data_IF_865542659178
#
_entry.id   IF_865542659178
#
_cell.length_a   1.000
_cell.length_b   1.000
_cell.length_c   1.000
_cell.angle_alpha   90.00
_cell.angle_beta   90.00
_cell.angle_gamma   90.00
#
_symmetry.space_group_name_H-M   'P 1'
#
loop_
_entity.id
_entity.type
_entity.pdbx_description
1 polymer ?
#
# COMPACT_ATOMS: atom_id res chain seq x y z
N UNK A 1 -9.07 34.21 9.69
CA UNK A 1 -8.72 33.27 10.00
C UNK A 1 -7.65 32.59 9.37
N UNK A 2 -6.46 32.24 9.69
CA UNK A 2 -5.83 30.90 9.16
C UNK A 2 -5.92 29.40 9.20
N UNK A 3 -6.66 28.98 8.25
CA UNK A 3 -6.92 27.25 8.48
C UNK A 3 -5.47 26.88 8.84
N UNK A 4 -5.07 25.91 9.84
CA UNK A 4 -4.01 25.27 10.17
C UNK A 4 -4.28 23.88 9.08
N UNK A 5 -3.64 23.83 8.20
CA UNK A 5 -2.77 22.92 7.59
C UNK A 5 -2.11 21.98 8.33
N UNK A 6 -2.41 20.61 8.81
CA UNK A 6 -1.29 19.86 8.80
C UNK A 6 -1.10 19.04 8.33
N UNK A 7 0.48 19.24 8.19
CA UNK A 7 1.58 18.56 7.22
C UNK A 7 2.12 17.43 7.45
N UNK A 8 1.76 16.26 6.83
CA UNK A 8 2.47 15.06 7.26
C UNK A 8 4.01 14.68 6.75
N UNK A 9 4.19 13.95 7.25
CA UNK A 9 5.94 13.19 6.37
C UNK A 9 5.64 12.04 5.87
N UNK A 10 5.46 11.78 4.43
CA UNK A 10 5.62 10.96 3.84
C UNK A 10 7.00 9.80 3.70
N UNK A 11 6.83 8.55 3.84
CA UNK A 11 8.74 8.44 4.17
C UNK A 11 8.45 6.39 3.30
N UNK A 12 9.75 6.57 3.26
CA UNK A 12 9.82 4.20 3.04
C UNK A 12 10.29 4.30 3.76
N UNK A 13 9.99 2.48 4.32
CA UNK A 13 11.26 2.11 5.46
C UNK A 13 12.83 2.05 5.08
N UNK A 14 13.30 2.37 3.89
CA UNK A 14 14.36 2.68 3.24
C UNK A 14 15.01 3.47 3.69
N UNK A 15 14.22 4.69 4.11
CA UNK A 15 14.31 6.41 4.59
C UNK A 15 14.24 6.37 6.09
N UNK A 16 13.57 5.41 6.82
CA UNK A 16 13.29 5.10 7.94
C UNK A 16 13.37 3.87 8.45
N UNK A 17 14.51 3.41 8.11
CA UNK A 17 14.61 1.52 8.67
C UNK A 17 14.19 1.72 10.25
N UNK A 18 14.45 2.06 11.06
CA UNK A 18 14.23 2.48 12.85
C UNK A 18 12.48 2.03 12.78
N UNK A 19 11.70 2.53 11.69
CA UNK A 19 10.15 2.20 12.04
C UNK A 19 9.81 0.66 11.92
N UNK A 20 10.55 -0.23 11.21
CA UNK A 20 10.28 -1.61 10.78
C UNK A 20 9.67 -2.13 11.45
N UNK A 21 9.95 -2.61 12.61
CA UNK A 21 8.57 -2.98 13.79
C UNK A 21 7.93 -2.80 13.91
N UNK A 22 7.81 -1.64 14.20
CA UNK A 22 6.26 -0.71 14.67
C UNK A 22 4.95 -1.05 13.41
N UNK A 23 5.92 -0.66 12.18
CA UNK A 23 5.19 -0.79 11.27
C UNK A 23 4.38 -2.13 11.22
N UNK A 24 5.11 -3.10 11.02
CA UNK A 24 5.09 -4.03 10.68
C UNK A 24 4.02 -4.61 11.57
N UNK A 25 4.09 -4.11 13.16
CA UNK A 25 2.81 -4.55 13.93
C UNK A 25 1.53 -3.85 13.72
N UNK A 26 1.58 -2.43 13.05
CA UNK A 26 0.41 -1.71 12.59
C UNK A 26 0.04 -1.93 11.72
N UNK A 27 0.45 -3.10 10.39
CA UNK A 27 -0.23 -3.52 9.49
C UNK A 27 -1.01 -4.98 9.99
N UNK A 28 -0.17 -5.39 10.95
CA UNK A 28 -1.08 -7.12 11.30
C UNK A 28 -2.15 -6.65 12.26
N UNK A 29 -2.20 -5.53 12.77
CA UNK A 29 -2.99 -5.03 13.66
C UNK A 29 -4.52 -5.10 12.57
N UNK A 30 -4.19 -4.25 11.62
CA UNK A 30 -5.03 -3.49 10.49
C UNK A 30 -5.74 -4.74 9.96
N UNK A 31 -4.98 -5.53 9.31
CA UNK A 31 -4.82 -6.60 8.35
C UNK A 31 -4.99 -8.10 8.77
N UNK A 32 -4.97 -8.28 10.06
CA UNK A 32 -4.44 -10.02 10.25
C UNK A 32 -3.55 -10.79 10.04
N UNK A 33 -2.80 -10.41 8.92
CA UNK A 33 -1.91 -11.56 8.45
C UNK A 33 -0.63 -11.68 9.56
N UNK A 34 0.15 -12.48 9.88
CA UNK A 34 0.92 -12.34 10.63
C UNK A 34 2.23 -11.57 10.32
N UNK A 35 2.60 -11.30 11.59
CA UNK A 35 3.69 -9.85 12.31
C UNK A 35 4.83 -10.19 10.90
N UNK A 36 5.49 -11.35 10.78
CA UNK A 36 6.68 -12.34 10.74
C UNK A 36 6.61 -12.00 9.29
N UNK A 37 5.31 -11.66 8.31
CA UNK A 37 5.25 -12.04 6.69
C UNK A 37 5.57 -10.90 6.34
N UNK A 38 5.44 -9.46 7.03
CA UNK A 38 5.53 -8.39 7.00
C UNK A 38 6.70 -8.20 6.99
N UNK A 39 7.54 -8.25 8.15
CA UNK A 39 8.85 -8.24 8.67
C UNK A 39 9.59 -9.17 7.28
N UNK A 40 9.29 -9.86 7.13
CA UNK A 40 10.34 -10.57 6.01
C UNK A 40 10.53 -9.44 5.06
N UNK A 41 9.05 -9.09 4.23
CA UNK A 41 9.01 -8.64 2.80
C UNK A 41 9.77 -6.98 3.62
N UNK A 42 9.73 -6.81 4.44
CA UNK A 42 10.03 -5.22 4.63
C UNK A 42 11.50 -5.57 4.73
N UNK A 43 12.16 -6.41 5.58
CA UNK A 43 13.55 -6.27 5.34
C UNK A 43 14.37 -6.72 4.15
N UNK A 44 13.41 -7.56 3.45
CA UNK A 44 14.03 -7.41 1.91
C UNK A 44 14.40 -6.25 1.67
N UNK A 45 13.36 -5.44 1.21
CA UNK A 45 12.95 -4.19 0.69
C UNK A 45 14.11 -3.12 1.30
N UNK A 46 14.29 -3.15 2.59
CA UNK A 46 15.30 -2.30 3.31
C UNK A 46 16.85 -2.87 3.00
N UNK A 47 16.86 -3.68 2.88
CA UNK A 47 18.54 -4.64 2.60
C UNK A 47 18.29 -4.84 0.77
N UNK A 48 17.43 -3.87 0.39
CA UNK A 48 17.78 -4.17 -1.37
C UNK A 48 17.72 -5.40 -1.97
N UNK A 49 16.67 -6.24 -1.17
CA UNK A 49 16.46 -7.08 -1.92
C UNK A 49 15.63 -7.45 -3.11
N UNK A 50 14.66 -6.08 -2.93
CA UNK A 50 13.26 -6.06 -3.78
C UNK A 50 13.10 -4.60 -3.64
N UNK A 51 12.71 -4.50 -4.78
CA UNK A 51 12.10 -2.68 -5.03
C UNK A 51 10.53 -2.69 -4.67
N UNK A 52 9.96 -3.80 -4.44
CA UNK A 52 8.55 -3.85 -3.63
C UNK A 52 8.36 -3.03 -2.00
N UNK A 53 8.26 -1.83 -1.99
CA UNK A 53 8.49 -1.02 -0.97
C UNK A 53 7.20 -0.92 -0.51
N UNK A 54 7.35 -0.04 0.63
CA UNK A 54 6.97 0.26 1.68
C UNK A 54 6.77 1.64 2.64
N UNK A 55 5.34 2.24 2.05
CA UNK A 55 5.10 3.50 2.31
C UNK A 55 4.33 4.11 3.19
N UNK A 56 4.49 5.25 4.26
CA UNK A 56 4.03 5.72 4.91
C UNK A 56 3.71 6.92 4.90
N UNK A 57 2.48 7.33 5.83
CA UNK A 57 2.39 8.85 6.06
C UNK A 57 2.37 8.64 7.90
N UNK A 58 3.43 9.69 8.12
CA UNK A 58 3.41 10.10 9.56
C UNK A 58 3.10 11.43 9.80
N UNK A 59 2.05 11.42 10.98
CA UNK A 59 1.83 12.57 11.98
C UNK A 59 2.86 13.06 13.19
N UNK A 60 4.16 13.42 13.18
CA UNK A 60 4.78 13.80 14.15
C UNK A 60 5.45 12.09 14.71
N UNK A 61 5.56 11.34 13.52
CA UNK A 61 6.09 10.26 14.29
C UNK A 61 5.37 8.69 14.68
N UNK A 62 3.91 9.17 14.24
CA UNK A 62 3.05 8.32 14.54
C UNK A 62 2.39 8.01 12.95
N UNK A 63 1.73 6.83 12.80
CA UNK A 63 1.42 5.98 11.71
C UNK A 63 0.37 6.37 11.80
N UNK A 64 -0.11 7.35 10.65
CA UNK A 64 -1.35 8.08 9.75
C UNK A 64 -2.09 6.95 9.01
N UNK A 65 -0.98 6.54 8.02
CA UNK A 65 -1.59 5.55 6.98
C UNK A 65 -0.15 4.47 6.51
N UNK A 66 -0.54 3.76 5.89
CA UNK A 66 0.43 2.87 4.66
C UNK A 66 -0.26 2.44 4.00
N UNK A 67 0.87 2.02 2.87
CA UNK A 67 0.71 1.00 2.15
C UNK A 67 2.14 0.09 1.56
N UNK A 68 1.54 -1.25 0.78
CA UNK A 68 3.33 -2.42 0.56
C UNK A 68 2.91 -2.60 -0.96
N UNK A 69 3.74 -3.18 -1.82
CA UNK A 69 3.99 -3.16 -2.56
C UNK A 69 4.47 -4.98 -2.75
N UNK A 70 3.63 -6.10 -3.45
CA UNK A 70 4.39 -7.27 -2.93
C UNK A 70 3.75 -7.30 -4.34
N UNK A 71 4.08 -9.19 -4.11
CA UNK A 71 4.23 -9.89 -5.99
C UNK A 71 2.72 -10.22 -6.23
N UNK A 72 2.35 -11.10 -4.92
CA UNK A 72 0.39 -11.61 -5.28
C UNK A 72 0.29 -11.39 -3.58
N UNK A 73 -0.81 -10.52 -4.19
CA UNK A 73 -2.07 -10.12 -2.94
C UNK A 73 -3.28 -10.84 -2.57
N UNK A 74 -2.60 -12.71 -2.54
CA UNK A 74 -3.68 -13.60 -2.18
C UNK A 74 -4.89 -13.79 -3.43
N UNK A 75 -4.77 -13.86 -4.56
CA UNK A 75 -5.29 -13.92 -5.27
C UNK A 75 -4.46 -15.08 -6.77
N UNK A 76 -5.59 -15.89 -7.90
CA UNK A 76 -5.10 -16.50 -8.83
C UNK A 76 -4.66 -16.30 -9.54
N UNK A 77 -4.48 -14.60 -9.85
CA UNK A 77 -3.70 -14.32 -11.30
C UNK A 77 -2.59 -13.57 -11.11
N UNK A 78 -1.58 -14.90 -10.81
CA UNK A 78 -0.17 -14.63 -10.67
C UNK A 78 0.67 -13.62 -11.30
N UNK A 79 0.48 -13.67 -12.74
CA UNK A 79 0.47 -13.05 -13.73
C UNK A 79 0.37 -11.37 -13.65
N UNK A 80 -0.42 -11.08 -13.01
CA UNK A 80 -0.75 -9.51 -12.63
C UNK A 80 -0.29 -9.41 -11.55
N UNK A 81 1.24 -8.60 -11.48
CA UNK A 81 2.37 -8.53 -10.48
C UNK A 81 3.23 -7.35 -11.27
N UNK A 82 3.47 -6.11 -9.84
CA UNK A 82 3.20 -6.74 -8.62
C UNK A 82 1.79 -6.47 -8.44
N UNK A 83 1.16 -6.32 -6.74
CA UNK A 83 0.21 -5.25 -5.90
C UNK A 83 0.77 -4.75 -5.18
N UNK A 84 0.10 -3.68 -5.10
CA UNK A 84 -0.18 -2.06 -4.65
C UNK A 84 -1.11 -3.11 -3.03
N UNK A 85 -0.55 -2.98 -1.84
CA UNK A 85 -1.73 -4.17 -0.32
C UNK A 85 -1.58 -3.39 0.41
N UNK A 86 -2.70 -4.00 1.57
CA UNK A 86 -2.91 -3.12 2.33
C UNK A 86 -2.71 -1.40 2.73
N UNK A 87 -3.52 -1.00 2.07
CA UNK A 87 -3.92 0.49 1.82
C UNK A 87 -4.72 0.86 3.42
N UNK A 88 -4.70 1.55 4.36
CA UNK A 88 -4.82 1.81 5.27
C UNK A 88 -4.54 3.15 5.66
N UNK A 89 -5.64 3.53 5.99
CA UNK A 89 -6.11 4.99 6.77
C UNK A 89 -6.45 5.11 7.85
N UNK A 90 -5.65 5.52 9.32
CA UNK A 90 -6.45 5.71 10.23
C UNK A 90 -7.78 6.19 10.00
N UNK A 91 -8.27 5.69 11.19
CA UNK A 91 -9.88 6.41 11.15
C UNK A 91 -9.58 8.24 11.81
N UNK A 92 -9.16 8.38 12.46
CA UNK A 92 -9.17 10.00 13.05
C UNK A 92 -8.39 10.51 11.65
N UNK A 93 -7.76 10.02 11.03
CA UNK A 93 -6.93 10.75 9.90
C UNK A 93 -7.38 11.15 8.02
N UNK A 94 -8.94 10.20 7.92
CA UNK A 94 -9.53 9.69 7.11
C UNK A 94 -9.92 11.34 6.21
N UNK A 95 -10.49 11.10 5.05
CA UNK A 95 -11.16 12.36 4.07
C UNK A 95 -10.01 13.47 4.49
N UNK A 96 -9.05 13.09 4.35
CA UNK A 96 -7.90 14.19 4.33
C UNK A 96 -7.15 13.98 2.71
N UNK A 97 -7.20 12.84 2.22
CA UNK A 97 -6.46 12.79 1.27
C UNK A 97 -5.07 11.79 0.79
N UNK A 98 -4.93 11.30 2.35
CA UNK A 98 -3.66 10.67 2.34
C UNK A 98 -3.42 9.38 1.39
N UNK A 99 -4.65 8.74 1.56
CA UNK A 99 -4.79 7.53 0.80
C UNK A 99 -4.04 7.82 -0.07
N UNK A 100 -5.09 8.83 -1.27
CA UNK A 100 -4.53 9.17 -2.76
C UNK A 100 -2.99 9.81 -2.68
N UNK A 101 -2.52 10.09 -1.98
CA UNK A 101 -1.33 11.06 -1.92
C UNK A 101 -0.18 9.61 -1.86
N UNK A 102 -0.56 8.50 -0.98
CA UNK A 102 0.11 7.02 -1.05
C UNK A 102 0.05 6.56 -2.37
N UNK A 103 -1.32 6.41 -2.84
CA UNK A 103 -1.18 5.71 -3.71
C UNK A 103 0.04 6.59 -4.90
N UNK A 104 -0.16 7.99 -4.95
CA UNK A 104 0.63 8.72 -5.96
C UNK A 104 1.82 8.33 -5.87
N UNK A 105 2.55 8.49 -4.36
CA UNK A 105 3.66 7.96 -4.14
C UNK A 105 4.60 6.62 -4.78
N UNK A 106 3.45 5.66 -4.64
CA UNK A 106 3.98 4.13 -4.71
C UNK A 106 3.78 4.14 -6.30
N UNK A 107 2.87 4.88 -7.14
CA UNK A 107 2.42 4.37 -8.63
C UNK A 107 4.21 5.36 -9.12
N UNK A 108 4.51 6.52 -9.06
CA UNK A 108 5.72 7.05 -8.99
C UNK A 108 7.04 6.69 -8.93
N UNK A 109 7.02 5.98 -7.71
CA UNK A 109 8.46 5.52 -7.48
C UNK A 109 8.42 4.27 -7.97
N UNK A 110 7.01 3.45 -8.43
CA UNK A 110 7.64 2.08 -9.15
C UNK A 110 7.99 2.23 -10.29
N UNK A 111 7.30 3.77 -11.33
CA UNK A 111 7.36 3.77 -12.10
C UNK A 111 9.20 4.45 -12.54
N UNK A 112 9.13 5.25 -11.44
CA UNK A 112 10.85 5.45 -11.30
C UNK A 112 12.03 4.13 -11.82
N UNK A 113 11.75 3.11 -11.25
CA UNK A 113 12.22 1.74 -11.29
C UNK A 113 11.56 0.95 -12.33
N UNK A 114 10.98 1.18 -13.28
CA UNK A 114 10.43 0.57 -14.68
C UNK A 114 9.73 -0.69 -14.14
N UNK A 115 8.89 -0.53 -13.34
CA UNK A 115 8.22 -1.49 -12.53
C UNK A 115 6.48 -0.98 -12.73
N UNK A 116 6.38 -1.31 -13.82
CA UNK A 116 4.96 -0.85 -14.87
C UNK A 116 4.30 -1.98 -15.57
N UNK A 117 2.61 -2.23 -15.28
CA UNK A 117 1.92 -1.60 -14.30
C UNK A 117 2.09 -2.28 -13.49
N UNK A 118 1.02 -1.34 -12.20
CA UNK A 118 0.86 -2.46 -10.80
C UNK A 118 -0.61 -2.80 -10.86
N UNK A 119 -0.72 -3.35 -9.66
CA UNK A 119 -1.91 -3.80 -9.77
C UNK A 119 -2.52 -3.49 -8.30
N UNK A 120 -3.89 -3.78 -7.86
CA UNK A 120 -4.48 -4.10 -6.66
C UNK A 120 -5.81 -5.30 -6.89
N UNK A 121 -6.05 -5.35 -5.69
CA UNK A 121 -7.70 -6.25 -5.25
C UNK A 121 -8.39 -5.01 -4.08
N UNK A 122 -9.42 -5.07 -4.40
CA UNK A 122 -10.23 -4.66 -3.69
C UNK A 122 -11.37 -4.75 -3.42
N UNK A 123 -12.71 -4.45 -2.79
CA UNK A 123 -14.10 -4.79 -3.02
C UNK A 123 -14.78 -3.25 -3.22
N UNK A 124 -14.03 -2.35 -2.92
CA UNK A 124 -14.45 -0.72 -3.13
C UNK A 124 -14.50 -0.07 -4.68
N UNK A 125 -15.49 0.26 -4.64
CA UNK A 125 -15.85 0.71 -6.24
C UNK A 125 -15.87 2.34 -6.37
N UNK A 126 -15.28 2.82 -7.35
CA UNK A 126 -15.00 4.40 -7.58
C UNK A 126 -13.39 4.95 -6.56
N UNK A 127 -13.29 4.40 -5.90
CA UNK A 127 -12.47 4.67 -5.20
C UNK A 127 -10.98 5.22 -5.78
N UNK A 128 -10.56 4.23 -6.36
CA UNK A 128 -9.51 4.12 -6.83
C UNK A 128 -9.56 5.03 -8.78
N UNK A 129 -10.38 4.73 -8.69
CA UNK A 129 -10.18 5.63 -10.41
C UNK A 129 -9.73 7.12 -10.02
N UNK A 130 -10.65 7.71 -9.05
CA UNK A 130 -10.14 8.80 -8.55
C UNK A 130 -8.76 9.60 -9.03
N UNK A 131 -7.81 8.14 -8.84
CA UNK A 131 -6.42 8.14 -8.82
C UNK A 131 -5.83 7.87 -9.49
N UNK A 132 -6.22 7.81 -10.67
CA UNK A 132 -6.33 7.10 -11.98
C UNK A 132 -5.76 5.43 -12.37
N UNK A 133 -6.35 4.90 -11.21
CA UNK A 133 -6.55 3.58 -11.05
C UNK A 133 -8.06 2.98 -12.06
N UNK A 134 -7.96 2.04 -13.13
CA UNK A 134 -8.83 1.39 -13.85
C UNK A 134 -8.84 0.01 -13.53
N UNK A 135 -10.71 0.15 -13.56
CA UNK A 135 -11.29 -1.90 -13.57
C UNK A 135 -10.58 -2.62 -14.33
N UNK A 136 -9.65 -4.03 -14.29
CA UNK A 136 -9.34 -4.87 -15.04
C UNK A 136 -10.51 -6.15 -14.92
N UNK A 137 -10.41 -6.40 -14.21
CA UNK A 137 -11.19 -7.83 -13.99
C UNK A 137 -11.45 -8.20 -12.70
N UNK A 138 -12.24 -9.43 -12.97
CA UNK A 138 -12.82 -9.82 -11.77
C UNK A 138 -12.06 -10.99 -11.50
N UNK A 139 -11.03 -11.80 -9.90
CA UNK A 139 -10.39 -12.27 -9.90
C UNK A 139 -10.69 -13.12 -8.58
N UNK A 140 -10.00 -14.24 -8.50
CA UNK A 140 -10.64 -15.34 -7.11
C UNK A 140 -9.48 -14.66 -6.09
N UNK A 141 -9.78 -14.55 -4.98
CA UNK A 141 -9.29 -14.54 -4.00
C UNK A 141 -8.69 -15.86 -3.31
N UNK A 142 -8.04 -15.73 -2.68
CA UNK A 142 -7.01 -17.15 -2.22
C UNK A 142 -8.09 -17.55 -0.55
N UNK A 143 -8.79 -18.75 -0.89
CA UNK A 143 -9.55 -19.14 0.16
C UNK A 143 -11.23 -18.31 0.26
N UNK A 144 -11.26 -17.22 -0.56
CA UNK A 144 -12.79 -16.32 -0.84
C UNK A 144 -13.63 -17.09 -1.20
N UNK A 145 -15.04 -16.67 -0.96
CA UNK A 145 -16.26 -17.87 -1.90
C UNK A 145 -16.43 -17.27 -3.00
N UNK A 146 -16.20 -15.50 -2.91
CA UNK A 146 -16.40 -14.27 -4.07
C UNK A 146 -15.63 -14.04 -4.83
N UNK A 147 -15.80 -13.92 -5.56
CA UNK A 147 -14.57 -13.26 -6.91
C UNK A 147 -14.38 -11.98 -6.45
N UNK A 148 -12.83 -11.04 -6.22
CA UNK A 148 -12.86 -9.12 -5.87
C UNK A 148 -12.51 -8.78 -7.36
N UNK A 149 -12.29 -7.49 -6.96
CA UNK A 149 -11.86 -6.99 -8.18
C UNK A 149 -10.75 -6.42 -8.49
N UNK A 150 -10.15 -6.45 -9.29
CA UNK A 150 -8.48 -6.00 -9.89
C UNK A 150 -8.73 -4.75 -10.55
N UNK A 151 -7.55 -3.79 -10.06
CA UNK A 151 -7.92 -2.17 -11.05
C UNK A 151 -5.84 -2.64 -11.18
N UNK A 152 -6.15 -1.61 -12.29
CA UNK A 152 -4.57 -1.58 -12.88
C UNK A 152 -4.24 -0.05 -12.96
N UNK A 153 -3.24 0.06 -12.89
CA UNK A 153 -2.85 1.23 -13.23
C UNK A 153 -1.11 1.26 -13.84
N UNK A 154 -1.10 1.81 -15.08
CA UNK A 154 -0.38 2.30 -16.35
C UNK A 154 0.84 2.97 -16.11
#
# INVERSE_FOLDING_TARGET
MVKNMKEYTYATLRQKPELKEATAAWFHDKWKVPQEAYLECMKAYINNETEYGWYLCLDSGRIAGGLGVIENDFHDRKDFTPNVCAVYTEKEYRCQGIAGQLLDIVVKDMKSKEITPVYLITDHTSFYERYGWEFLCMVQGDNEPDMTRMYIHR
#
